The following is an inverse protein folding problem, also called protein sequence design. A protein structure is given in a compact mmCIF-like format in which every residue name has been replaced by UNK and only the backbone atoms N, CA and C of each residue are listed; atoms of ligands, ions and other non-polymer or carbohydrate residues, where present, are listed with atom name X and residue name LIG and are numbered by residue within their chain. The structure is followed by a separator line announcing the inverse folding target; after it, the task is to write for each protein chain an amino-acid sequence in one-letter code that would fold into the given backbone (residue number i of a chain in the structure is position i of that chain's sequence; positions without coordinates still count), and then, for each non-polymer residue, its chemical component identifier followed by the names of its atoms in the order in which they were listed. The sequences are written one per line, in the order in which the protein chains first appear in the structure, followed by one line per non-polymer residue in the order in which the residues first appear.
data_IF_732649456624
#
_entry.id   IF_732649456624
#
_cell.length_a   1.000
_cell.length_b   1.000
_cell.length_c   1.000
_cell.angle_alpha   90.00
_cell.angle_beta   90.00
_cell.angle_gamma   90.00
#
_symmetry.space_group_name_H-M   'P 1'
#
loop_
_entity.id
_entity.type
_entity.pdbx_description
1 polymer ?
#
# COMPACT_ATOMS: atom_id res chain seq x y z
N UNK A 1 8.55 38.42 27.53
CA UNK A 1 9.44 37.17 26.97
C UNK A 1 7.79 36.64 27.84
N UNK A 2 6.91 36.02 26.45
CA UNK A 2 6.21 35.26 26.59
C UNK A 2 6.37 33.62 27.11
N UNK A 3 5.89 32.94 27.52
CA UNK A 3 6.09 31.58 27.90
C UNK A 3 5.44 30.68 26.55
N UNK A 4 6.20 30.69 25.63
CA UNK A 4 5.65 29.81 24.63
C UNK A 4 4.94 27.84 25.45
N UNK A 5 3.52 28.33 24.94
CA UNK A 5 2.70 26.94 25.48
C UNK A 5 3.16 25.78 24.32
N UNK A 6 3.75 24.85 25.43
CA UNK A 6 4.00 23.12 25.03
C UNK A 6 2.67 22.43 24.39
N UNK A 7 2.77 22.06 23.16
CA UNK A 7 1.98 21.06 22.95
C UNK A 7 1.00 20.34 23.80
N UNK A 8 1.62 19.78 25.29
CA UNK A 8 1.20 19.04 26.13
C UNK A 8 0.33 19.97 26.77
N UNK A 9 0.02 21.19 26.83
CA UNK A 9 -0.88 22.16 28.53
C UNK A 9 -1.80 22.71 27.60
N UNK A 10 -1.59 22.30 25.93
CA UNK A 10 -3.56 22.37 25.81
C UNK A 10 -4.23 21.44 26.12
N UNK A 11 -5.12 21.63 26.95
CA UNK A 11 -6.09 20.75 27.14
C UNK A 11 -7.39 21.17 26.76
N UNK A 12 -7.77 20.57 25.88
CA UNK A 12 -9.31 21.03 25.04
C UNK A 12 -10.10 20.50 26.32
N UNK A 13 -11.12 20.89 26.31
CA UNK A 13 -12.65 21.02 27.09
C UNK A 13 -13.38 19.55 26.58
N UNK A 14 -13.41 18.87 27.33
CA UNK A 14 -14.13 17.37 26.51
C UNK A 14 -15.50 17.36 26.81
N UNK A 15 -15.81 18.07 25.92
CA UNK A 15 -17.63 17.97 25.98
C UNK A 15 -18.18 16.59 25.92
N UNK A 16 -18.85 15.84 27.05
CA UNK A 16 -19.49 14.49 26.59
C UNK A 16 -20.73 14.89 25.84
N UNK A 17 -21.46 14.52 24.71
CA UNK A 17 -22.32 14.41 24.33
C UNK A 17 -23.21 13.38 25.20
N UNK A 18 -24.04 13.90 25.89
CA UNK A 18 -25.13 12.79 26.84
C UNK A 18 -26.42 12.96 25.49
N UNK A 19 -26.56 11.71 24.68
CA UNK A 19 -27.32 11.25 24.44
C UNK A 19 -29.11 11.13 24.88
N UNK A 20 -29.83 12.54 24.41
CA UNK A 20 -31.25 12.62 25.49
C UNK A 20 -32.17 11.75 24.91
N UNK A 21 -32.12 11.24 23.96
CA UNK A 21 -32.81 10.76 23.16
C UNK A 21 -32.65 9.07 22.48
N UNK A 22 -33.23 7.98 22.96
CA UNK A 22 -32.80 6.33 22.96
C UNK A 22 -32.99 5.97 21.18
N UNK A 23 -32.91 7.47 20.37
CA UNK A 23 -32.96 6.66 18.82
C UNK A 23 -31.95 7.63 18.53
N UNK A 24 -31.09 8.32 18.94
CA UNK A 24 -29.88 8.75 18.57
C UNK A 24 -28.42 7.95 18.62
N UNK A 25 -27.99 8.03 17.05
CA UNK A 25 -27.08 6.97 16.73
C UNK A 25 -25.74 7.65 17.86
N UNK A 26 -25.45 6.81 18.85
CA UNK A 26 -24.49 6.44 19.67
C UNK A 26 -22.96 6.55 18.14
N UNK A 27 -21.92 7.84 18.81
CA UNK A 27 -20.73 7.96 17.54
C UNK A 27 -20.03 6.80 18.79
N UNK A 28 -19.51 6.26 18.00
CA UNK A 28 -18.63 5.26 17.47
C UNK A 28 -17.15 6.28 17.65
N UNK A 29 -16.83 5.86 18.61
CA UNK A 29 -15.22 6.57 18.66
C UNK A 29 -14.53 5.68 17.79
N UNK A 30 -14.17 5.69 16.71
CA UNK A 30 -13.81 4.55 15.80
C UNK A 30 -12.55 4.26 16.57
N UNK A 31 -11.99 2.96 16.70
CA UNK A 31 -11.43 1.92 17.24
C UNK A 31 -9.77 2.97 16.88
N UNK A 32 -9.05 3.06 18.21
CA UNK A 32 -7.85 3.98 17.77
C UNK A 32 -6.88 2.99 16.42
N UNK A 33 -6.48 3.65 15.08
CA UNK A 33 -5.92 2.59 14.11
C UNK A 33 -5.35 2.22 14.84
N UNK A 34 -5.45 0.37 14.27
CA UNK A 34 -4.27 -0.68 15.53
C UNK A 34 -3.23 -0.52 14.59
N UNK A 35 -2.20 -0.46 15.36
CA UNK A 35 -0.47 -0.32 15.76
C UNK A 35 -0.01 -1.00 14.81
N UNK A 36 -0.68 -1.98 13.95
CA UNK A 36 -0.06 -2.71 12.32
C UNK A 36 -0.44 -2.50 11.59
N UNK A 37 -0.17 -0.80 11.21
CA UNK A 37 0.11 -0.18 10.04
C UNK A 37 1.69 -1.34 9.75
N UNK A 38 1.46 -1.57 8.65
CA UNK A 38 2.83 -1.88 7.81
C UNK A 38 3.34 -0.58 7.57
N UNK A 39 4.69 -0.37 8.21
CA UNK A 39 5.75 0.20 7.76
C UNK A 39 5.89 0.40 6.06
N UNK A 40 6.15 2.11 5.64
CA UNK A 40 6.15 1.93 4.21
C UNK A 40 6.84 0.88 3.25
N UNK A 41 8.52 0.84 4.21
CA UNK A 41 9.36 -0.44 3.79
C UNK A 41 8.01 -1.84 3.71
N UNK A 42 7.94 -2.46 4.57
CA UNK A 42 7.55 -3.27 4.18
C UNK A 42 6.67 -3.92 3.01
N UNK A 43 5.57 -2.49 3.18
CA UNK A 43 4.75 -3.25 2.36
C UNK A 43 4.89 -2.61 0.52
N UNK A 44 6.30 -2.17 0.44
CA UNK A 44 7.33 -2.21 -0.73
C UNK A 44 7.25 -3.46 -1.05
N UNK A 45 8.59 -4.02 0.18
CA UNK A 45 8.98 -5.12 -0.29
C UNK A 45 8.03 -6.31 -0.39
N UNK A 46 6.84 -6.21 0.21
CA UNK A 46 5.63 -7.16 0.45
C UNK A 46 5.06 -7.10 -1.08
N UNK A 47 5.37 -6.02 -1.83
CA UNK A 47 4.96 -5.87 -3.49
C UNK A 47 6.07 -6.13 -4.59
N UNK A 48 7.06 -6.18 -4.00
CA UNK A 48 8.04 -6.23 -5.18
C UNK A 48 7.95 -7.88 -5.16
N UNK A 49 7.87 -8.44 -4.11
CA UNK A 49 7.72 -9.71 -4.02
C UNK A 49 6.60 -9.89 -4.88
N UNK A 50 5.51 -9.59 -4.98
CA UNK A 50 4.31 -10.04 -5.45
C UNK A 50 4.57 -10.18 -6.68
N UNK A 51 5.15 -9.23 -7.38
CA UNK A 51 5.71 -8.62 -9.04
C UNK A 51 6.59 -9.89 -9.26
N UNK A 52 7.15 -10.35 -8.24
CA UNK A 52 8.35 -11.24 -8.47
C UNK A 52 7.29 -12.49 -8.98
N UNK A 53 6.65 -12.91 -7.85
CA UNK A 53 5.56 -14.04 -8.52
C UNK A 53 5.04 -13.88 -9.72
N UNK A 54 4.90 -13.08 -10.01
CA UNK A 54 3.86 -12.59 -10.78
C UNK A 54 5.05 -13.11 -12.50
N UNK A 55 5.75 -12.97 -11.92
CA UNK A 55 6.55 -12.98 -13.65
C UNK A 55 7.06 -14.62 -13.43
N UNK A 56 7.33 -15.26 -12.07
CA UNK A 56 7.80 -16.16 -12.36
C UNK A 56 6.17 -16.95 -12.97
N UNK A 57 5.23 -16.92 -12.39
CA UNK A 57 4.10 -17.48 -12.77
C UNK A 57 3.61 -17.65 -14.19
N UNK A 58 4.10 -16.03 -14.58
CA UNK A 58 3.99 -15.96 -16.32
C UNK A 58 5.16 -16.85 -17.33
N UNK A 59 6.65 -17.05 -16.55
CA UNK A 59 7.40 -17.92 -17.06
C UNK A 59 6.54 -19.06 -16.95
N UNK A 60 5.91 -19.92 -15.76
CA UNK A 60 5.91 -20.85 -15.82
C UNK A 60 4.88 -21.60 -16.66
N UNK A 61 3.22 -20.42 -17.09
CA UNK A 61 2.56 -20.67 -17.90
C UNK A 61 3.02 -20.64 -19.05
N UNK A 62 4.08 -20.11 -19.34
CA UNK A 62 4.90 -19.83 -20.54
C UNK A 62 5.67 -21.51 -21.00
N UNK A 63 6.29 -21.48 -20.04
CA UNK A 63 6.61 -23.08 -20.05
C UNK A 63 5.81 -24.63 -20.00
N UNK A 64 4.63 -24.43 -19.57
CA UNK A 64 3.94 -25.68 -19.65
C UNK A 64 3.14 -25.48 -21.18
N UNK A 65 2.60 -24.16 -21.40
CA UNK A 65 2.37 -24.09 -22.98
C UNK A 65 3.09 -24.86 -23.87
N UNK A 66 4.38 -24.62 -24.22
CA UNK A 66 5.33 -25.05 -24.69
C UNK A 66 5.53 -26.85 -24.57
N UNK A 67 5.81 -27.08 -23.00
CA UNK A 67 5.86 -28.43 -23.13
C UNK A 67 4.68 -29.21 -22.70
N UNK A 68 3.28 -28.75 -22.63
CA UNK A 68 2.03 -30.08 -22.58
C UNK A 68 1.10 -28.79 -22.73
N UNK A 69 1.14 -28.35 -23.90
CA UNK A 69 0.18 -27.35 -24.57
C UNK A 69 -2.02 -27.91 -24.53
N UNK A 70 -1.87 -28.96 -24.00
CA UNK A 70 -3.46 -29.40 -24.01
C UNK A 70 -3.80 -29.28 -22.14
N UNK A 71 -2.56 -28.65 -21.50
CA UNK A 71 -2.96 -28.45 -20.11
C UNK A 71 -2.69 -26.92 -19.80
N UNK A 72 -2.64 -26.23 -20.37
CA UNK A 72 -2.93 -24.71 -20.19
C UNK A 72 -3.41 -23.84 -21.77
N UNK A 73 -4.65 -22.84 -20.98
CA UNK A 73 -4.92 -22.45 -22.01
C UNK A 73 -4.30 -21.38 -22.55
N UNK A 74 -4.01 -20.75 -23.67
CA UNK A 74 -2.94 -19.82 -24.11
C UNK A 74 -3.39 -18.36 -23.86
N UNK A 75 -4.96 -18.28 -23.46
CA UNK A 75 -5.53 -17.00 -23.03
C UNK A 75 -4.98 -16.58 -21.18
N UNK A 76 -5.04 -17.73 -20.75
CA UNK A 76 -4.20 -17.77 -19.07
C UNK A 76 -2.90 -17.59 -19.03
N UNK A 77 -1.90 -17.86 -20.21
CA UNK A 77 -0.53 -17.66 -20.54
C UNK A 77 -0.69 -15.86 -20.85
N UNK A 78 -1.08 -15.83 -21.89
CA UNK A 78 -1.47 -14.24 -21.71
C UNK A 78 -2.02 -13.39 -21.11
N UNK A 79 -2.70 -13.70 -20.61
CA UNK A 79 -3.27 -12.97 -19.34
C UNK A 79 -2.30 -12.70 -18.50
N UNK A 80 -1.71 -13.79 -17.84
CA UNK A 80 -0.65 -13.92 -16.54
C UNK A 80 0.65 -12.68 -17.35
N UNK A 81 1.09 -12.96 -18.41
CA UNK A 81 2.11 -12.29 -19.04
C UNK A 81 1.88 -10.63 -19.29
N UNK A 82 0.75 -9.88 -19.35
CA UNK A 82 0.15 -9.19 -19.21
C UNK A 82 -0.09 -8.24 -17.84
N UNK A 83 -0.67 -9.49 -16.90
CA UNK A 83 -0.71 -9.22 -15.89
C UNK A 83 0.90 -8.47 -15.17
N UNK A 84 1.91 -9.34 -15.07
CA UNK A 84 3.64 -9.39 -14.40
C UNK A 84 4.09 -8.28 -15.47
N UNK A 85 3.96 -8.19 -16.84
CA UNK A 85 4.72 -6.95 -17.34
C UNK A 85 3.79 -5.44 -16.96
N UNK A 86 2.55 -5.52 -16.91
CA UNK A 86 1.96 -3.91 -16.38
C UNK A 86 2.43 -4.21 -14.75
N UNK A 87 2.17 -4.93 -13.63
CA UNK A 87 2.52 -4.73 -12.53
C UNK A 87 4.32 -4.14 -12.52
N UNK A 88 4.96 -4.59 -13.39
CA UNK A 88 6.83 -4.27 -13.50
C UNK A 88 6.15 -3.04 -13.74
N UNK A 89 5.72 -2.36 -15.24
CA UNK A 89 5.98 -1.44 -15.65
C UNK A 89 5.26 -0.18 -14.19
N UNK A 90 4.63 -0.84 -13.14
CA UNK A 90 4.19 0.16 -12.22
C UNK A 90 5.24 0.29 -11.01
N UNK A 91 5.26 -0.75 -10.70
CA UNK A 91 7.09 -0.99 -10.04
C UNK A 91 7.78 -0.12 -10.50
N UNK A 92 8.42 -0.28 -11.62
CA UNK A 92 9.20 0.67 -12.34
C UNK A 92 8.96 2.49 -11.84
N UNK A 93 7.77 2.65 -12.71
CA UNK A 93 7.20 4.23 -12.43
C UNK A 93 7.41 4.46 -10.58
N UNK A 94 7.21 3.42 -9.93
CA UNK A 94 7.48 3.71 -8.60
C UNK A 94 8.62 4.33 -7.99
N UNK A 95 9.87 3.31 -8.37
CA UNK A 95 11.13 2.97 -7.95
C UNK A 95 11.95 4.40 -8.48
N UNK A 96 11.60 4.61 -9.90
CA UNK A 96 11.57 5.46 -10.68
C UNK A 96 11.79 7.40 -10.08
N UNK A 97 10.25 7.04 -9.00
CA UNK A 97 9.72 8.26 -8.15
C UNK A 97 10.50 8.18 -7.05
N UNK A 98 10.84 7.02 -6.28
CA UNK A 98 11.45 7.16 -5.20
C UNK A 98 13.18 7.98 -5.42
N UNK A 99 13.69 7.39 -6.67
CA UNK A 99 14.63 7.90 -6.78
C UNK A 99 15.12 9.37 -6.96
N UNK A 100 14.12 9.98 -7.68
CA UNK A 100 13.96 11.43 -8.04
C UNK A 100 13.73 12.01 -6.63
N UNK A 101 12.85 11.47 -5.83
CA UNK A 101 12.43 12.23 -4.39
C UNK A 101 14.11 12.58 -3.74
N UNK A 102 14.62 10.89 -3.68
CA UNK A 102 16.07 10.95 -3.23
C UNK A 102 16.84 12.25 -3.86
N UNK A 103 17.07 12.45 -4.94
CA UNK A 103 17.75 13.41 -5.45
C UNK A 103 17.34 14.42 -5.27
N UNK A 104 16.08 15.06 -5.52
CA UNK A 104 15.61 16.11 -4.94
C UNK A 104 15.83 16.30 -3.61
N UNK A 105 15.77 15.72 -2.49
CA UNK A 105 16.07 15.63 -1.10
C UNK A 105 17.42 16.57 -1.15
N UNK A 106 18.34 15.58 -1.68
CA UNK A 106 19.71 16.06 -1.56
C UNK A 106 20.62 16.95 -2.30
N UNK A 107 19.74 17.17 -3.30
CA UNK A 107 19.84 18.65 -4.30
C UNK A 107 19.46 19.78 -3.37
N UNK A 108 18.19 19.66 -2.73
CA UNK A 108 17.61 21.04 -2.24
C UNK A 108 18.35 21.09 -0.99
N UNK A 109 19.29 20.75 -0.33
CA UNK A 109 20.28 20.98 0.34
C UNK A 109 21.42 22.05 0.19
#
# INVERSE_FOLDING_TARGET
MDPVLSSKDVTGHRIFLQTSDPRHLKGSRGSPPSAKSKDFKGMVMDELNTVNNLQLKSDELSRRLVTDPDSVDVHDVTIALAEANMALNITKSVVDRVIRAYRDIITAR
#
